data_IF_931916522298
#
_entry.id   IF_931916522298
#
_cell.length_a   1.000
_cell.length_b   1.000
_cell.length_c   1.000
_cell.angle_alpha   90.00
_cell.angle_beta   90.00
_cell.angle_gamma   90.00
#
_symmetry.space_group_name_H-M   'P 1'
#
loop_
_entity.id
_entity.type
_entity.pdbx_description
1 polymer ?
#
# COMPACT_ATOMS: atom_id res chain seq x y z
N UNK A 1 -0.67 11.17 22.78
CA UNK A 1 -0.64 9.79 21.23
C UNK A 1 -1.11 9.94 20.55
N UNK A 2 -0.19 10.17 19.04
CA UNK A 2 -0.53 10.48 17.93
C UNK A 2 0.36 9.46 16.94
N UNK A 3 0.86 8.51 17.54
CA UNK A 3 1.53 7.71 16.68
C UNK A 3 1.37 6.91 15.76
N UNK A 4 -0.44 6.82 15.40
CA UNK A 4 -0.94 5.99 14.62
C UNK A 4 -2.02 6.53 13.73
N UNK A 5 -1.27 7.47 13.07
CA UNK A 5 -2.21 8.01 11.89
C UNK A 5 -1.02 7.62 10.63
N UNK A 6 -2.15 7.33 9.58
CA UNK A 6 -1.52 6.77 8.72
C UNK A 6 -0.71 7.86 7.70
N UNK A 7 0.23 7.84 7.49
CA UNK A 7 1.08 8.62 6.45
C UNK A 7 1.14 8.80 4.65
N UNK A 8 -0.25 9.04 4.46
CA UNK A 8 -0.48 9.07 2.69
C UNK A 8 1.04 9.33 1.97
N UNK A 9 1.23 9.64 2.02
CA UNK A 9 2.60 10.42 1.46
C UNK A 9 3.61 9.29 1.68
N UNK A 10 3.63 8.24 2.62
CA UNK A 10 4.60 7.33 2.57
C UNK A 10 4.59 6.54 2.12
N UNK A 11 3.06 5.87 2.08
CA UNK A 11 2.18 4.97 1.37
C UNK A 11 2.09 5.54 -0.15
N UNK A 12 2.08 6.42 -0.45
CA UNK A 12 2.18 7.11 -1.64
C UNK A 12 3.53 6.47 -2.14
N UNK A 13 4.27 6.84 -1.79
CA UNK A 13 5.76 6.45 -2.75
C UNK A 13 6.19 5.01 -2.10
N UNK A 14 5.41 4.02 -1.13
CA UNK A 14 5.58 2.86 -1.02
C UNK A 14 5.16 2.14 -2.63
N UNK A 15 4.50 2.95 -2.61
CA UNK A 15 3.66 1.96 -3.99
C UNK A 15 4.17 2.63 -5.12
N UNK A 16 4.53 3.60 -5.70
CA UNK A 16 5.08 4.52 -6.33
C UNK A 16 6.54 3.64 -6.99
N UNK A 17 7.45 2.69 -5.85
CA UNK A 17 8.38 2.25 -5.51
C UNK A 17 8.31 0.86 -6.29
N UNK A 18 6.56 0.35 -5.07
CA UNK A 18 5.99 -0.74 -5.87
C UNK A 18 5.57 -1.42 -7.39
N UNK A 19 5.42 0.05 -8.32
CA UNK A 19 5.11 0.04 -9.21
C UNK A 19 6.35 -0.18 -10.43
N UNK A 20 7.24 0.83 -9.96
CA UNK A 20 8.22 1.28 -10.74
C UNK A 20 9.85 0.52 -10.46
N UNK A 21 9.83 -0.14 -9.36
CA UNK A 21 10.91 -0.86 -9.05
C UNK A 21 10.86 -2.57 -8.89
N UNK A 22 11.36 -3.07 -9.89
CA UNK A 22 11.14 -4.41 -10.09
C UNK A 22 12.31 -5.17 -8.84
N UNK A 23 13.27 -5.02 -8.72
CA UNK A 23 13.68 -5.50 -7.06
C UNK A 23 12.91 -5.09 -6.07
N UNK A 24 12.40 -4.72 -5.67
CA UNK A 24 11.37 -4.30 -4.44
C UNK A 24 10.27 -4.91 -4.52
N UNK A 25 9.67 -5.46 -5.91
CA UNK A 25 8.48 -6.42 -5.58
C UNK A 25 8.83 -7.58 -5.72
N UNK A 26 10.40 -7.86 -6.33
CA UNK A 26 10.85 -9.22 -6.06
C UNK A 26 10.35 -9.66 -4.61
N UNK A 27 11.23 -9.01 -3.42
CA UNK A 27 11.22 -9.07 -2.04
C UNK A 27 9.90 -8.66 -1.55
N UNK A 28 9.28 -7.58 -2.16
CA UNK A 28 8.16 -7.87 -0.93
C UNK A 28 6.92 -8.51 -1.99
N UNK A 29 7.17 -9.36 -3.16
CA UNK A 29 5.99 -10.91 -2.89
C UNK A 29 6.39 -12.00 -2.30
N UNK A 30 7.55 -12.43 -1.84
CA UNK A 30 8.38 -13.64 -0.85
C UNK A 30 8.09 -13.31 0.40
N UNK A 31 8.28 -11.60 0.90
CA UNK A 31 7.96 -11.14 2.43
C UNK A 31 8.48 -9.53 2.13
N UNK A 32 7.09 -9.40 2.47
CA UNK A 32 6.82 -7.98 2.54
C UNK A 32 7.38 -6.88 3.57
N UNK A 33 7.85 -7.56 4.89
CA UNK A 33 8.10 -7.02 5.83
C UNK A 33 9.85 -6.84 5.92
N UNK A 34 9.85 -8.14 5.15
CA UNK A 34 11.81 -7.78 4.38
C UNK A 34 11.95 -6.63 3.69
N UNK A 35 10.97 -6.61 2.39
CA UNK A 35 10.91 -5.53 1.76
C UNK A 35 10.90 -4.38 2.15
N UNK A 36 10.16 -3.93 3.36
CA UNK A 36 10.08 -2.31 3.90
C UNK A 36 11.21 -2.28 4.65
N UNK A 37 11.73 -3.32 5.53
CA UNK A 37 12.82 -3.42 6.01
C UNK A 37 14.29 -2.84 5.54
N UNK A 38 14.15 -3.75 4.10
CA UNK A 38 15.45 -3.56 3.09
C UNK A 38 15.33 -2.10 2.34
N UNK A 39 14.31 -1.57 2.12
CA UNK A 39 14.18 -0.39 1.42
C UNK A 39 14.14 1.02 2.33
N UNK A 40 13.71 0.45 3.80
CA UNK A 40 14.06 1.74 4.83
C UNK A 40 12.81 2.94 5.30
N UNK A 41 11.11 1.44 4.52
CA UNK A 41 10.15 1.69 5.02
C UNK A 41 9.88 1.43 6.37
N UNK A 42 9.66 2.40 7.76
CA UNK A 42 9.07 2.21 8.83
C UNK A 42 8.03 2.33 9.00
N UNK A 43 7.03 1.13 9.14
CA UNK A 43 5.44 1.28 9.26
C UNK A 43 4.57 1.42 10.54
N UNK A 44 4.01 1.69 11.15
CA UNK A 44 3.30 1.96 12.55
C UNK A 44 2.41 0.91 12.08
N UNK A 45 1.87 0.06 13.03
CA UNK A 45 1.07 -1.07 12.99
C UNK A 45 -0.57 -0.37 12.12
N UNK A 46 -0.73 0.52 12.00
CA UNK A 46 -1.68 0.75 10.98
C UNK A 46 -1.77 0.87 9.79
N UNK A 47 -0.26 1.79 9.06
CA UNK A 47 0.42 1.45 7.95
C UNK A 47 0.22 -0.36 7.78
N UNK A 48 0.80 -0.79 8.29
CA UNK A 48 1.36 -1.96 7.95
C UNK A 48 0.27 -2.63 7.81
N UNK A 49 -1.08 -2.75 8.86
CA UNK A 49 -2.60 -3.34 8.20
C UNK A 49 -2.55 -2.84 6.72
N UNK A 50 -2.62 -1.63 6.51
CA UNK A 50 -3.19 -0.62 5.12
C UNK A 50 -2.42 -1.00 4.51
N UNK A 51 -1.00 -1.62 3.87
CA UNK A 51 -0.25 -2.32 3.37
C UNK A 51 -0.57 -3.72 2.87
N UNK A 52 -1.16 -4.41 4.32
CA UNK A 52 -1.22 -6.12 3.69
C UNK A 52 -2.58 -6.29 3.38
N UNK A 53 -3.35 -5.47 4.15
CA UNK A 53 -5.07 -5.23 3.19
C UNK A 53 -5.12 -4.70 2.02
N UNK A 54 -3.88 -3.90 1.64
CA UNK A 54 -4.13 -3.29 -0.25
C UNK A 54 -3.71 -4.19 -1.18
N UNK A 55 -2.28 -5.03 -0.62
CA UNK A 55 -1.58 -5.95 -1.17
C UNK A 55 -3.09 -7.39 -1.16
N UNK A 56 -3.71 -7.67 -0.14
CA UNK A 56 -4.67 -8.71 -0.29
C UNK A 56 -5.77 -8.59 -1.24
N UNK A 57 -6.28 -7.08 -1.35
CA UNK A 57 -7.11 -6.75 -2.33
C UNK A 57 -6.62 -6.98 -3.21
N UNK A 58 -5.43 -5.97 -4.01
CA UNK A 58 -4.79 -6.45 -5.51
C UNK A 58 -4.76 -7.99 -5.75
N UNK A 59 -4.73 -9.19 -5.25
CA UNK A 59 -4.38 -10.22 -4.95
C UNK A 59 -5.96 -11.08 -5.48
N UNK A 60 -6.68 -10.09 -4.79
CA UNK A 60 -7.94 -10.98 -5.27
C UNK A 60 -8.79 -9.96 -6.03
N UNK A 61 -8.62 -9.46 -6.90
CA UNK A 61 -8.77 -8.47 -7.69
C UNK A 61 -8.01 -9.24 -9.39
N UNK A 62 -7.13 -10.32 -8.43
CA UNK A 62 -6.71 -10.89 -9.64
C UNK A 62 -5.65 -9.84 -10.37
N UNK A 63 -5.16 -8.92 -10.01
CA UNK A 63 -4.31 -7.59 -10.58
C UNK A 63 -3.02 -7.65 -10.30
N UNK A 64 -2.51 -8.54 -11.32
CA UNK A 64 -0.45 -8.74 -11.13
C UNK A 64 -0.16 -7.75 -10.78
N UNK A 65 0.89 -7.59 -9.91
CA UNK A 65 1.57 -6.36 -9.36
C UNK A 65 2.57 -5.86 -10.62
N UNK A 66 2.51 -6.89 -11.58
CA UNK A 66 3.11 -6.39 -13.07
C UNK A 66 2.16 -5.74 -13.94
N UNK A 67 1.45 -5.69 -13.87
CA UNK A 67 -0.21 -4.53 -13.94
C UNK A 67 -0.64 -3.72 -13.29
N UNK A 68 0.12 -3.13 -12.17
CA UNK A 68 -0.42 -2.25 -11.27
C UNK A 68 -0.24 -1.04 -11.94
N UNK A 69 1.07 -0.82 -13.24
CA UNK A 69 1.16 0.51 -14.08
C UNK A 69 -0.26 1.45 -14.64
N UNK A 70 -1.15 0.34 -14.35
CA UNK A 70 -3.14 1.30 -14.52
C UNK A 70 -3.28 1.73 -12.94
N UNK A 71 -3.29 1.07 -11.62
CA UNK A 71 -3.61 1.75 -10.93
C UNK A 71 -3.68 3.30 -10.45
N UNK A 72 -4.26 4.43 -10.93
CA UNK A 72 -4.17 5.22 -10.55
C UNK A 72 -4.27 5.74 -9.16
N UNK A 73 -3.13 5.65 -8.69
CA UNK A 73 -3.43 5.84 -6.85
C UNK A 73 -2.76 7.39 -6.81
N UNK A 74 -2.72 8.14 -7.79
CA UNK A 74 -3.41 9.79 -7.13
C UNK A 74 -4.97 10.19 -6.91
N UNK A 75 -5.93 9.44 -7.80
CA UNK A 75 -7.02 9.26 -7.91
C UNK A 75 -7.78 8.78 -6.54
N UNK A 76 -6.75 7.66 -6.39
CA UNK A 76 -7.64 6.59 -4.79
C UNK A 76 -6.50 7.66 -3.70
N UNK A 77 -5.28 8.48 -3.73
CA UNK A 77 -5.14 9.11 -2.96
C UNK A 77 -5.77 10.22 -2.54
N UNK A 78 -6.26 10.88 -3.19
CA UNK A 78 -6.40 12.69 -3.63
C UNK A 78 -8.24 12.38 -2.83
N UNK A 79 -8.69 11.41 -3.41
CA UNK A 79 -10.05 11.44 -3.14
C UNK A 79 -10.40 11.54 -1.39
N UNK A 80 -9.01 11.07 -0.68
CA UNK A 80 -9.07 10.38 0.51
C UNK A 80 -8.44 11.50 1.31
N UNK A 81 -8.41 12.83 1.40
CA UNK A 81 -7.23 13.42 2.25
C UNK A 81 -7.62 13.01 3.75
N UNK A 82 -8.29 11.95 4.42
CA UNK A 82 -8.51 11.12 5.51
C UNK A 82 -7.78 10.22 5.74
N UNK A 83 -7.20 9.82 6.30
CA UNK A 83 -6.56 8.04 6.24
C UNK A 83 -7.79 6.79 6.77
N UNK A 84 -8.63 7.80 7.52
CA UNK A 84 -9.83 6.81 7.83
C UNK A 84 -10.71 6.60 7.14
N UNK A 85 -10.89 7.27 6.08
CA UNK A 85 -11.59 7.06 4.74
C UNK A 85 -11.32 6.20 3.91
N UNK A 86 -9.79 6.06 3.80
CA UNK A 86 -9.37 5.11 2.91
C UNK A 86 -9.80 3.97 3.57
N UNK A 87 -9.21 3.71 4.77
CA UNK A 87 -9.94 2.12 5.72
C UNK A 87 -10.86 1.70 5.19
N UNK A 88 -12.15 2.66 5.38
CA UNK A 88 -13.14 2.66 5.12
C UNK A 88 -14.00 2.14 3.48
N UNK A 89 -13.03 2.56 2.78
CA UNK A 89 -12.82 2.15 1.09
C UNK A 89 -12.61 1.28 0.56
N UNK A 90 -11.55 0.88 1.35
CA UNK A 90 -11.23 -1.18 0.71
C UNK A 90 -12.11 -1.77 1.81
N UNK A 91 -12.70 -1.72 3.05
CA UNK A 91 -13.45 -2.47 3.43
C UNK A 91 -14.78 -2.42 3.32
N UNK A 92 -14.96 -1.54 2.27
CA UNK A 92 -16.38 -1.81 1.49
C UNK A 92 -16.29 -2.12 0.10
N UNK A 93 -14.96 -2.19 -1.00
CA UNK A 93 -14.97 -2.49 -1.73
C UNK A 93 -14.13 -3.43 -2.14
N UNK A 94 -13.84 -4.50 -1.06
CA UNK A 94 -13.57 -5.74 -1.12
C UNK A 94 -13.97 -7.05 0.60
N UNK A 95 -14.33 -7.25 0.23
CA UNK A 95 -15.56 -8.24 1.38
C UNK A 95 -14.50 -9.14 2.03
#
# INVERSE_FOLDING_TARGET
MTEQSIRLPLLKRLAEQAMADSDFRSVARDDMELALVQFGYELNDRERAFVFRFRQALEEANVDLKLAKEVDLDALLDDTEDPEGLEQLINSHFP
#
